data_IF_752252381956
#
_entry.id   IF_752252381956
#
_cell.length_a   1.000
_cell.length_b   1.000
_cell.length_c   1.000
_cell.angle_alpha   90.00
_cell.angle_beta   90.00
_cell.angle_gamma   90.00
#
_symmetry.space_group_name_H-M   'P 1'
#
loop_
_entity.id
_entity.type
_entity.pdbx_description
1 polymer ?
#
# COMPACT_ATOMS: atom_id res chain seq x y z
N UNK A 1 1.70 -9.22 1.60
CA UNK A 1 0.61 -9.86 0.23
C UNK A 1 -0.73 -9.97 0.60
N UNK A 2 -1.28 -9.34 1.60
CA UNK A 2 -2.73 -9.02 1.03
C UNK A 2 -3.21 -7.98 0.12
N UNK A 3 -4.14 -8.88 -0.58
CA UNK A 3 -4.86 -7.89 -1.81
C UNK A 3 -6.30 -7.13 -1.77
N UNK A 4 -5.98 -5.81 -2.13
CA UNK A 4 -7.18 -5.58 -2.36
C UNK A 4 -8.26 -5.10 -3.91
N UNK A 5 -9.30 -4.76 -3.96
CA UNK A 5 -9.74 -4.64 -5.32
C UNK A 5 -10.63 -3.34 -5.43
N UNK A 6 -10.86 -2.76 -6.51
CA UNK A 6 -11.49 -1.93 -6.67
C UNK A 6 -12.50 -2.43 -8.03
N UNK A 7 -13.98 -1.93 -7.76
CA UNK A 7 -14.91 -2.51 -9.18
C UNK A 7 -16.64 -1.37 -9.09
N UNK A 8 -16.46 -1.32 -10.65
CA UNK A 8 -17.16 -0.77 -10.83
C UNK A 8 -18.41 -0.94 -10.83
N UNK A 9 -19.29 -0.36 -10.07
CA UNK A 9 -21.04 -0.18 -9.87
C UNK A 9 -21.78 -0.31 -10.66
N UNK A 10 -22.01 0.57 -11.42
CA UNK A 10 -22.55 0.98 -12.27
C UNK A 10 -21.76 1.86 -14.11
N UNK A 11 -22.98 1.97 -14.45
CA UNK A 11 -22.52 2.99 -15.96
C UNK A 11 -22.54 4.36 -15.44
N UNK A 12 -22.98 4.85 -14.77
CA UNK A 12 -22.77 6.39 -14.23
C UNK A 12 -21.22 6.51 -13.69
N UNK A 13 -20.39 7.16 -13.98
CA UNK A 13 -19.22 8.07 -13.77
C UNK A 13 -19.16 8.55 -12.03
N UNK A 14 -20.38 8.64 -12.31
CA UNK A 14 -20.82 9.64 -10.90
C UNK A 14 -20.79 8.73 -9.43
N UNK A 15 -21.39 7.51 -10.13
CA UNK A 15 -21.30 6.62 -9.17
C UNK A 15 -19.78 6.70 -8.50
N UNK A 16 -19.67 6.06 -7.27
CA UNK A 16 -18.40 5.82 -6.51
C UNK A 16 -18.19 4.38 -6.92
N UNK A 17 -16.79 3.94 -6.89
CA UNK A 17 -16.62 2.72 -6.82
C UNK A 17 -16.27 2.05 -6.05
N UNK A 18 -16.51 0.63 -5.52
CA UNK A 18 -16.34 0.14 -4.30
C UNK A 18 -15.15 -0.09 -4.16
N UNK A 19 -14.50 0.18 -3.14
CA UNK A 19 -13.08 -0.02 -2.94
C UNK A 19 -12.87 -0.93 -1.97
N UNK A 20 -12.54 -2.16 -2.10
CA UNK A 20 -11.75 -3.24 -0.58
C UNK A 20 -10.53 -3.15 -0.75
N UNK A 21 -10.20 -2.76 0.85
CA UNK A 21 -8.39 -2.32 0.66
C UNK A 21 -8.27 -3.75 1.22
N UNK A 22 -8.93 -4.84 2.16
CA UNK A 22 -8.83 -6.41 2.18
C UNK A 22 -6.98 -5.96 3.23
N UNK A 23 -7.02 -5.24 3.69
CA UNK A 23 -5.66 -4.90 4.68
C UNK A 23 -5.58 -6.61 6.14
N UNK A 24 -4.66 -7.22 6.07
CA UNK A 24 -3.76 -7.98 6.92
C UNK A 24 -4.76 -9.60 6.59
N UNK A 25 -5.04 -9.73 5.61
CA UNK A 25 -5.48 -11.04 5.23
C UNK A 25 -4.89 -12.10 4.94
N UNK A 26 -4.03 -11.74 4.75
CA UNK A 26 -2.62 -13.00 5.34
C UNK A 26 -2.29 -12.89 6.20
N UNK A 27 -1.70 -14.62 6.36
CA UNK A 27 -0.75 -14.76 7.57
C UNK A 27 0.58 -13.81 7.64
N UNK A 28 0.96 -14.28 6.37
CA UNK A 28 2.25 -13.48 6.58
C UNK A 28 2.31 -11.69 7.09
N UNK A 29 1.33 -11.32 6.20
CA UNK A 29 1.11 -9.36 6.96
C UNK A 29 0.52 -9.35 8.01
N UNK A 30 -0.07 -10.09 9.00
CA UNK A 30 -0.31 -10.27 10.01
C UNK A 30 1.03 -10.59 11.16
N UNK A 31 1.43 -11.71 10.68
CA UNK A 31 2.67 -11.82 11.20
C UNK A 31 3.96 -10.85 11.63
N UNK A 32 3.86 -10.34 9.87
CA UNK A 32 4.68 -9.01 10.37
C UNK A 32 4.41 -7.51 10.52
N UNK A 33 3.30 -7.27 10.74
CA UNK A 33 2.55 -6.12 11.65
C UNK A 33 2.11 -6.34 13.23
N UNK A 34 2.66 -8.08 13.82
CA UNK A 34 2.71 -8.35 15.29
C UNK A 34 3.67 -7.37 15.52
N UNK A 35 5.40 -8.42 14.51
CA UNK A 35 6.98 -8.54 14.43
C UNK A 35 7.20 -6.80 14.67
N UNK A 36 6.15 -6.07 13.68
CA UNK A 36 6.70 -4.84 13.80
C UNK A 36 6.61 -4.05 14.72
N UNK A 37 5.55 -4.07 15.36
CA UNK A 37 4.85 -3.77 16.36
C UNK A 37 5.65 -3.80 17.69
N UNK A 38 6.20 -5.32 18.21
CA UNK A 38 6.89 -5.88 18.91
C UNK A 38 8.71 -5.33 18.69
N UNK A 39 9.21 -4.64 17.20
CA UNK A 39 10.20 -4.04 17.36
C UNK A 39 10.47 -2.56 17.70
N UNK A 40 8.94 -2.21 17.19
CA UNK A 40 8.92 -0.65 17.70
C UNK A 40 9.04 -0.58 19.29
N UNK A 41 8.37 -1.18 19.85
CA UNK A 41 8.22 -1.27 21.47
C UNK A 41 9.90 -1.78 21.83
N UNK A 42 10.94 -2.67 21.53
CA UNK A 42 11.68 -2.57 21.71
C UNK A 42 13.02 -1.27 21.26
N UNK A 43 12.48 -1.03 20.28
CA UNK A 43 13.79 0.01 20.02
C UNK A 43 13.27 1.20 20.93
N UNK A 44 12.41 1.69 21.22
CA UNK A 44 11.39 3.21 22.24
C UNK A 44 12.12 2.63 23.86
N UNK A 45 11.55 1.38 24.34
CA UNK A 45 11.61 1.54 25.45
C UNK A 45 12.62 0.69 26.09
N UNK A 46 13.70 -0.07 25.46
CA UNK A 46 14.67 -0.57 25.97
C UNK A 46 15.60 0.08 25.30
N UNK A 47 15.69 0.87 24.33
CA UNK A 47 17.00 1.24 23.90
C UNK A 47 18.03 2.27 24.78
N UNK A 48 18.89 2.67 24.75
CA UNK A 48 19.66 3.57 26.17
C UNK A 48 19.63 4.67 25.18
N UNK A 49 19.16 5.43 23.92
CA UNK A 49 18.60 6.82 23.31
C UNK A 49 17.91 6.86 23.86
N UNK A 50 16.70 6.22 23.84
CA UNK A 50 15.09 7.00 24.37
C UNK A 50 14.89 6.87 25.82
N UNK A 51 15.81 6.11 26.57
CA UNK A 51 15.58 5.79 27.87
C UNK A 51 15.45 7.78 28.76
N UNK A 52 16.56 8.15 28.45
CA UNK A 52 16.17 9.45 28.96
C UNK A 52 15.37 10.74 28.48
N UNK A 53 14.08 10.10 27.71
CA UNK A 53 12.80 10.47 27.63
C UNK A 53 11.97 10.02 28.42
N UNK A 54 12.02 8.68 29.30
CA UNK A 54 10.72 7.85 30.19
C UNK A 54 9.95 7.72 28.96
N UNK A 55 9.81 6.89 27.81
CA UNK A 55 8.66 6.47 27.28
C UNK A 55 8.01 5.43 27.45
N UNK A 56 6.78 5.85 27.06
CA UNK A 56 5.14 5.09 27.96
C UNK A 56 4.85 5.05 26.51
N UNK A 57 4.21 3.56 26.80
CA UNK A 57 3.70 2.65 25.53
C UNK A 57 1.93 3.11 26.07
N UNK A 58 1.70 4.23 24.94
CA UNK A 58 0.33 4.75 24.62
C UNK A 58 -0.62 3.64 24.48
N UNK A 59 -0.29 3.10 23.33
CA UNK A 59 -1.02 2.07 22.09
C UNK A 59 -0.17 0.96 21.60
N UNK A 60 -0.12 -0.18 21.30
CA UNK A 60 -2.00 -0.87 21.92
C UNK A 60 -1.97 -1.14 23.51
N UNK A 61 -0.67 -0.45 24.49
CA UNK A 61 -0.78 -1.17 25.75
C UNK A 61 0.33 -1.93 25.80
N UNK A 62 1.27 -1.95 27.09
CA UNK A 62 1.95 -2.33 27.07
C UNK A 62 1.38 -4.30 28.30
N UNK A 63 0.42 -4.46 28.29
CA UNK A 63 -0.23 -5.50 28.89
C UNK A 63 -0.62 -6.36 27.50
N UNK A 64 -0.67 -5.81 26.26
CA UNK A 64 -1.00 -6.61 25.62
C UNK A 64 0.71 -7.16 24.91
N UNK A 65 1.00 -8.72 25.23
CA UNK A 65 2.17 -9.29 24.92
C UNK A 65 1.89 -10.71 23.70
N UNK A 66 0.85 -11.28 23.68
CA UNK A 66 0.40 -11.98 22.56
C UNK A 66 -0.13 -11.77 21.14
N UNK A 67 0.94 -12.04 20.31
CA UNK A 67 0.34 -11.74 18.83
C UNK A 67 -1.27 -11.41 18.06
N UNK A 68 -2.02 -11.86 18.68
CA UNK A 68 -2.93 -11.88 18.69
C UNK A 68 -3.69 -11.05 19.05
N UNK A 69 -3.55 -10.62 20.24
CA UNK A 69 -4.17 -9.53 20.94
C UNK A 69 -3.67 -7.93 20.48
N UNK A 70 -2.58 -8.26 19.83
CA UNK A 70 -1.62 -7.08 19.38
C UNK A 70 -2.59 -6.53 17.87
N UNK A 71 -2.59 -7.49 17.16
CA UNK A 71 -3.30 -7.03 16.56
C UNK A 71 -4.37 -6.68 16.09
N UNK A 72 -5.36 -7.69 17.12
CA UNK A 72 -6.97 -6.57 17.16
C UNK A 72 -6.96 -5.44 17.85
N UNK A 73 -6.04 -5.24 18.55
CA UNK A 73 -5.84 -3.97 19.31
C UNK A 73 -5.22 -3.03 18.15
N UNK A 74 -4.63 -3.28 17.95
CA UNK A 74 -4.33 -2.49 16.31
C UNK A 74 -4.87 -2.44 15.14
N UNK A 75 -6.12 -3.40 14.86
CA UNK A 75 -7.01 -3.45 13.52
C UNK A 75 -8.35 -2.33 14.07
N UNK A 76 -8.07 -1.80 15.48
CA UNK A 76 -9.26 -0.75 15.90
C UNK A 76 -8.90 1.11 15.57
N UNK A 77 -7.32 0.98 15.55
CA UNK A 77 -6.90 1.99 15.35
C UNK A 77 -5.88 2.54 14.48
N UNK A 78 -5.57 1.43 13.76
CA UNK A 78 -4.65 1.24 12.30
C UNK A 78 -5.07 2.14 11.03
N UNK A 79 -4.68 2.70 10.48
CA UNK A 79 -5.09 3.81 9.27
C UNK A 79 -4.08 2.94 7.90
N UNK A 80 -4.69 3.80 6.88
CA UNK A 80 -3.39 3.80 5.86
C UNK A 80 -3.05 4.65 5.70
N UNK A 81 -1.23 5.09 5.32
CA UNK A 81 -0.65 5.87 4.98
C UNK A 81 -0.78 6.50 3.49
N UNK A 82 -1.57 5.73 3.09
CA UNK A 82 -2.29 7.03 1.39
C UNK A 82 -1.29 6.68 0.25
N UNK A 83 -0.76 5.24 0.30
CA UNK A 83 0.00 4.95 -0.79
C UNK A 83 -0.64 3.57 -1.45
N UNK A 84 -1.59 3.88 -2.11
CA UNK A 84 -2.49 2.47 -2.43
C UNK A 84 -1.80 2.59 -4.10
N UNK A 85 -1.42 1.14 -4.33
CA UNK A 85 -0.93 1.04 -5.86
C UNK A 85 -1.71 0.13 -6.11
N UNK A 86 -1.27 -0.20 -7.78
CA UNK A 86 -1.56 -1.22 -8.46
C UNK A 86 -3.00 -1.97 -9.50
N UNK A 87 -4.05 -0.98 -8.70
CA UNK A 87 -5.14 -0.83 -9.41
C UNK A 87 -5.37 -1.05 -10.99
N UNK A 88 -4.39 -0.44 -11.93
CA UNK A 88 -3.62 -0.41 -13.00
C UNK A 88 -2.74 -1.32 -13.39
N UNK A 89 -2.08 -2.54 -12.59
CA UNK A 89 -1.08 -2.74 -12.65
C UNK A 89 -0.31 -2.70 -14.24
N UNK A 90 0.66 -2.65 -13.98
CA UNK A 90 1.82 -3.34 -15.93
C UNK A 90 1.94 -4.77 -15.86
N UNK A 91 1.92 -5.22 -16.80
CA UNK A 91 2.35 -6.42 -17.11
C UNK A 91 1.77 -7.34 -18.15
N UNK A 92 2.12 -8.63 -18.45
CA UNK A 92 1.93 -9.40 -19.57
C UNK A 92 0.75 -10.44 -19.32
N UNK A 93 0.36 -10.32 -18.06
CA UNK A 93 -0.63 -11.32 -17.30
C UNK A 93 -2.25 -10.87 -17.85
N UNK A 94 -3.01 -11.70 -17.60
CA UNK A 94 -4.80 -11.75 -17.81
C UNK A 94 -5.29 -10.33 -16.77
N UNK A 95 -4.87 -10.05 -16.30
CA UNK A 95 -4.89 -8.87 -14.87
C UNK A 95 -4.22 -7.87 -15.34
N UNK A 96 -3.16 -7.56 -15.66
CA UNK A 96 -2.78 -6.60 -16.31
C UNK A 96 -3.31 -5.34 -17.25
N UNK A 97 -3.25 -4.36 -16.67
CA UNK A 97 -4.07 -3.30 -17.36
C UNK A 97 -3.23 -2.65 -18.38
N UNK A 98 -1.95 -2.00 -17.73
CA UNK A 98 -0.86 -1.35 -18.76
C UNK A 98 -0.12 -2.31 -19.71
N UNK A 99 0.86 -2.25 -20.88
CA UNK A 99 1.91 -2.49 -21.03
C UNK A 99 3.23 -1.81 -20.63
N UNK A 100 4.44 -1.99 -21.21
CA UNK A 100 5.41 -1.89 -20.36
C UNK A 100 6.02 0.11 -21.54
N UNK A 101 4.71 0.35 -22.00
CA UNK A 101 5.00 1.16 -22.72
C UNK A 101 3.43 2.51 -21.92
N UNK A 102 3.11 2.00 -21.12
CA UNK A 102 2.09 2.23 -20.12
C UNK A 102 0.41 2.80 -21.33
N UNK A 103 0.31 1.91 -22.06
CA UNK A 103 -0.66 1.69 -22.91
C UNK A 103 -1.89 0.69 -22.16
N UNK A 104 -2.60 1.10 -22.12
CA UNK A 104 -4.21 0.28 -21.94
C UNK A 104 -4.07 -0.87 -22.90
N UNK A 105 -4.25 -2.51 -21.85
CA UNK A 105 -4.39 -3.86 -23.09
C UNK A 105 -6.12 -3.51 -23.53
N UNK A 106 -6.15 -3.76 -25.14
CA UNK A 106 -7.28 -3.34 -25.60
C UNK A 106 -8.02 -2.03 -26.57
N UNK A 107 -7.44 -1.16 -25.96
CA UNK A 107 -7.74 -0.07 -25.87
C UNK A 107 -6.51 1.11 -26.53
N UNK A 108 -6.94 1.49 -28.06
CA UNK A 108 -6.17 2.61 -28.87
C UNK A 108 -6.20 3.98 -27.88
N UNK A 109 -4.83 4.23 -27.69
CA UNK A 109 -4.46 6.14 -27.39
C UNK A 109 -4.74 6.22 -26.41
N UNK A 110 -4.49 5.20 -25.41
CA UNK A 110 -5.09 5.10 -23.84
C UNK A 110 -4.01 5.23 -23.27
N UNK A 111 -3.33 5.45 -22.37
CA UNK A 111 -2.25 5.10 -21.16
C UNK A 111 -2.97 5.43 -20.06
N UNK A 112 -2.58 4.98 -18.69
CA UNK A 112 -2.24 4.76 -17.32
C UNK A 112 -0.87 5.26 -16.98
N UNK A 113 -0.38 6.84 -16.28
CA UNK A 113 0.22 6.98 -15.84
C UNK A 113 0.47 7.91 -14.65
N UNK A 114 0.40 7.03 -12.99
CA UNK A 114 0.34 7.48 -12.15
C UNK A 114 0.78 6.20 -11.41
N UNK A 115 0.01 6.12 -10.11
CA UNK A 115 0.91 5.16 -9.20
C UNK A 115 0.04 3.90 -9.03
N UNK A 116 -0.81 3.82 -9.87
CA UNK A 116 -2.26 2.23 -9.86
C UNK A 116 -0.86 1.34 -10.64
N UNK A 117 -0.06 1.82 -11.92
CA UNK A 117 0.75 0.62 -12.81
C UNK A 117 1.53 0.04 -11.50
N UNK A 118 2.31 0.61 -10.94
CA UNK A 118 2.99 -0.19 -9.77
C UNK A 118 2.68 -1.48 -9.67
N UNK A 119 3.18 -2.63 -9.98
CA UNK A 119 2.50 -4.52 -9.44
C UNK A 119 2.73 -4.42 -8.67
N UNK A 120 3.55 -3.89 -7.75
CA UNK A 120 4.10 -4.24 -5.85
C UNK A 120 3.96 -2.49 -5.55
N UNK A 121 3.58 -2.18 -4.16
CA UNK A 121 4.13 -0.97 -3.62
C UNK A 121 5.47 -1.15 -3.34
N UNK A 122 5.75 0.04 -3.69
CA UNK A 122 8.10 0.09 -3.59
C UNK A 122 8.28 0.22 -2.03
N UNK A 123 9.65 0.00 -1.46
CA UNK A 123 10.21 0.03 0.05
C UNK A 123 9.69 0.78 0.44
N UNK A 124 9.50 2.62 0.27
CA UNK A 124 9.44 3.40 0.55
C UNK A 124 7.88 3.63 0.16
N UNK A 125 7.89 5.71 0.77
CA UNK A 125 7.02 5.87 -0.16
C UNK A 125 7.10 6.66 -1.28
N UNK A 126 5.85 6.09 -1.55
CA UNK A 126 5.62 6.16 -3.55
C UNK A 126 5.43 7.28 -4.20
N UNK A 127 5.47 8.58 -3.34
CA UNK A 127 5.68 10.40 -3.83
C UNK A 127 7.40 10.28 -5.24
N UNK A 128 8.09 9.64 -4.88
CA UNK A 128 9.18 9.83 -5.67
C UNK A 128 9.04 8.77 -6.89
N UNK A 129 8.58 7.60 -6.96
CA UNK A 129 8.23 6.22 -8.11
C UNK A 129 7.36 7.24 -8.70
N UNK A 130 6.33 7.87 -8.37
CA UNK A 130 4.97 8.29 -9.38
C UNK A 130 5.71 9.28 -9.59
N UNK A 131 6.34 10.49 -9.29
CA UNK A 131 7.07 11.61 -10.24
C UNK A 131 8.29 10.81 -11.45
N UNK A 132 8.74 9.86 -10.85
CA UNK A 132 9.47 8.76 -12.29
C UNK A 132 8.24 8.38 -13.18
N UNK A 133 7.60 7.91 -12.71
CA UNK A 133 6.61 7.35 -13.79
C UNK A 133 6.11 8.21 -14.83
N UNK A 134 5.58 9.21 -14.11
CA UNK A 134 5.08 10.49 -15.04
C UNK A 134 6.05 11.21 -15.96
N UNK A 135 7.23 11.50 -15.57
CA UNK A 135 8.44 11.96 -16.25
C UNK A 135 8.88 10.85 -17.87
N UNK A 136 8.69 9.50 -17.07
CA UNK A 136 8.79 8.38 -18.38
C UNK A 136 7.89 8.51 -19.01
N UNK A 137 6.61 8.60 -18.28
CA UNK A 137 5.19 8.82 -19.45
C UNK A 137 5.24 9.81 -20.34
N UNK A 138 5.66 10.77 -19.54
CA UNK A 138 5.81 12.18 -20.74
C UNK A 138 6.49 11.78 -21.85
N UNK A 139 7.95 11.42 -21.76
CA UNK A 139 9.28 11.16 -22.65
C UNK A 139 8.17 10.09 -24.21
N UNK A 140 7.70 9.19 -23.20
CA UNK A 140 7.15 8.35 -23.94
C UNK A 140 5.68 8.96 -25.11
N UNK A 141 5.24 9.36 -24.47
CA UNK A 141 3.87 10.22 -25.20
C UNK A 141 4.56 11.52 -26.44
N UNK A 142 5.75 11.67 -26.10
CA UNK A 142 6.79 12.82 -26.93
C UNK A 142 7.49 12.60 -27.98
N UNK A 143 7.44 10.75 -27.55
CA UNK A 143 8.68 9.86 -28.72
C UNK A 143 8.03 9.07 -29.53
N UNK A 144 6.18 9.34 -29.70
CA UNK A 144 5.01 8.35 -29.90
C UNK A 144 4.91 8.84 -31.50
#
# INVERSE_FOLDING_TARGET
TSRGHISVMDKDSRTYAKIKMNYLSTEEDRRIAAAGLKLTRKIVLESETFKKFSPEEYRPGPHLTEDEDILKAAADYAQTIFHPVGTCKMGQDDMAVVDDQLKVHGIKNLRVIDASIMPNITSGNTNAPTIMIAEKGADMILSS
#
